data_IF_479521582642
#
_entry.id   IF_479521582642
#
_cell.length_a   1.000
_cell.length_b   1.000
_cell.length_c   1.000
_cell.angle_alpha   90.00
_cell.angle_beta   90.00
_cell.angle_gamma   90.00
#
_symmetry.space_group_name_H-M   'P 1'
#
loop_
_entity.id
_entity.type
_entity.pdbx_description
1 polymer ?
#
# COMPACT_ATOMS: atom_id res chain seq x y z
N UNK A 1 -7.28 0.81 13.80
CA UNK A 1 -6.20 -0.31 13.33
C UNK A 1 -7.14 -0.87 11.50
N UNK A 2 -6.04 -1.07 11.09
CA UNK A 2 -5.83 -1.42 9.64
C UNK A 2 -5.99 -2.77 9.09
N UNK A 3 -7.07 -3.25 8.10
CA UNK A 3 -7.44 -4.87 8.00
C UNK A 3 -7.31 -4.71 6.21
N UNK A 4 -7.20 -3.66 5.62
CA UNK A 4 -7.23 -3.94 4.34
C UNK A 4 -7.03 -2.59 2.75
N UNK A 5 -5.97 -3.30 2.57
CA UNK A 5 -5.99 -2.07 1.73
C UNK A 5 -6.30 -2.47 -0.03
N UNK A 6 -6.58 -1.77 -0.52
CA UNK A 6 -6.82 -1.83 -2.10
C UNK A 6 -5.88 -0.78 -2.88
N UNK A 7 -5.61 -1.42 -3.46
CA UNK A 7 -4.42 -0.91 -4.84
C UNK A 7 -5.06 -1.23 -6.28
N UNK A 8 -5.64 0.10 -7.12
CA UNK A 8 -6.00 0.31 -8.59
C UNK A 8 -4.84 0.94 -9.28
N UNK A 9 -4.13 -0.21 -9.42
CA UNK A 9 -3.22 0.34 -10.43
C UNK A 9 -3.46 0.53 -11.76
N UNK A 10 -2.54 0.78 -13.06
CA UNK A 10 -2.52 1.27 -14.33
C UNK A 10 -2.05 0.03 -14.63
N UNK A 11 -1.70 -0.33 -16.43
CA UNK A 11 -0.38 -1.44 -16.40
C UNK A 11 0.87 -0.82 -15.89
N UNK A 12 1.23 -0.07 -15.67
CA UNK A 12 2.40 0.45 -15.19
C UNK A 12 2.04 0.57 -13.87
N UNK A 13 2.77 -0.45 -13.40
CA UNK A 13 2.09 -1.11 -11.54
C UNK A 13 4.18 -1.51 -10.93
N UNK A 14 3.96 -1.75 -9.60
CA UNK A 14 5.20 -2.44 -8.48
C UNK A 14 4.74 -3.99 -9.00
N UNK A 15 5.95 -4.68 -9.39
CA UNK A 15 6.20 -6.06 -8.72
C UNK A 15 6.41 -6.30 -7.88
N UNK A 16 7.39 -5.63 -7.00
CA UNK A 16 7.93 -5.82 -5.92
C UNK A 16 7.64 -4.57 -4.92
N UNK A 17 7.04 -4.45 -3.80
CA UNK A 17 6.37 -3.33 -3.03
C UNK A 17 6.02 -3.77 -1.91
N UNK A 18 6.24 -2.93 -0.43
CA UNK A 18 5.32 -2.71 0.80
C UNK A 18 4.49 -1.84 1.09
N UNK A 19 3.70 -2.34 2.17
CA UNK A 19 2.94 -1.59 2.46
C UNK A 19 3.01 -1.77 3.65
N UNK A 20 3.28 -0.16 4.56
CA UNK A 20 4.21 0.10 5.72
C UNK A 20 3.38 1.12 6.42
N UNK A 21 3.18 0.74 7.72
CA UNK A 21 2.60 2.01 8.33
C UNK A 21 3.70 2.68 9.59
N UNK A 22 3.41 3.87 9.93
CA UNK A 22 3.93 4.52 10.81
C UNK A 22 3.17 5.28 11.69
N UNK A 23 3.43 5.49 13.05
CA UNK A 23 2.72 6.12 13.90
C UNK A 23 3.59 8.11 14.05
N UNK A 24 4.68 7.81 13.79
CA UNK A 24 5.12 9.21 13.49
C UNK A 24 5.93 9.59 12.21
N UNK A 25 5.56 8.81 10.90
CA UNK A 25 6.24 8.91 9.57
C UNK A 25 7.65 8.97 9.24
N UNK A 26 8.40 8.79 10.22
CA UNK A 26 9.64 8.30 10.26
C UNK A 26 10.12 6.74 10.21
N UNK A 27 9.63 6.03 11.62
CA UNK A 27 9.88 4.35 11.76
C UNK A 27 8.36 3.66 11.24
N UNK A 28 9.26 3.00 10.13
CA UNK A 28 8.31 2.24 9.33
C UNK A 28 7.77 0.97 9.79
N UNK A 29 6.94 0.44 10.00
CA UNK A 29 6.99 -1.14 10.05
C UNK A 29 6.05 -2.04 8.92
N UNK A 30 6.40 -2.85 8.47
CA UNK A 30 5.98 -3.57 6.94
C UNK A 30 4.91 -4.19 7.59
N UNK A 31 3.33 -4.42 6.99
CA UNK A 31 2.51 -4.65 7.53
C UNK A 31 1.86 -6.02 5.73
N UNK A 32 2.63 -5.42 5.11
CA UNK A 32 2.60 -6.44 3.55
C UNK A 32 3.82 -6.34 2.65
N UNK A 33 4.10 -7.57 2.31
CA UNK A 33 5.26 -7.10 1.32
C UNK A 33 5.42 -8.39 -0.21
N UNK A 34 5.12 -8.20 -1.14
CA UNK A 34 5.26 -8.86 -2.12
C UNK A 34 6.42 -8.67 -3.25
N UNK A 35 6.85 -9.84 -3.68
CA UNK A 35 7.62 -9.74 -5.02
C UNK A 35 7.37 -9.85 -6.54
N UNK A 36 5.60 -10.47 -5.93
CA UNK A 36 5.17 -10.85 -7.40
C UNK A 36 3.89 -10.21 -7.80
N UNK A 37 3.62 -8.97 -7.37
CA UNK A 37 2.30 -7.79 -7.40
C UNK A 37 2.00 -8.20 -9.27
N UNK A 38 0.69 -8.29 -8.99
CA UNK A 38 0.03 -8.31 -9.99
C UNK A 38 -0.47 -7.25 -10.83
N UNK A 39 -0.35 -6.25 -10.55
CA UNK A 39 -0.97 -5.42 -11.21
C UNK A 39 -2.65 -5.46 -11.30
N UNK A 40 -2.97 -4.21 -11.81
CA UNK A 40 -4.76 -3.75 -12.09
C UNK A 40 -4.97 -3.21 -10.52
N UNK A 41 -5.87 -4.56 -10.39
CA UNK A 41 -6.24 -4.15 -8.59
C UNK A 41 -6.07 -5.37 -7.62
N UNK A 42 -5.71 -4.68 -6.82
CA UNK A 42 -4.87 -5.81 -5.72
C UNK A 42 -5.86 -5.65 -4.38
N UNK A 43 -6.33 -6.63 -3.72
CA UNK A 43 -6.76 -6.42 -2.52
C UNK A 43 -6.15 -7.14 -1.82
N UNK A 44 -5.59 -6.38 -0.68
CA UNK A 44 -4.79 -6.95 0.32
C UNK A 44 -5.36 -7.17 1.68
N UNK A 45 -5.51 -8.23 2.20
CA UNK A 45 -5.87 -8.43 3.40
C UNK A 45 -4.30 -8.44 4.53
N UNK A 46 -4.40 -7.46 5.23
CA UNK A 46 -3.14 -6.72 6.16
C UNK A 46 -3.84 -6.70 7.66
N UNK A 47 -3.08 -6.33 8.75
CA UNK A 47 -2.58 -6.55 10.35
C UNK A 47 -1.95 -5.41 10.76
N UNK A 48 -2.31 -4.52 11.32
CA UNK A 48 -1.94 -3.30 11.43
C UNK A 48 -2.46 -1.76 11.92
N UNK A 49 -1.25 -1.09 12.75
CA UNK A 49 -1.98 0.00 13.58
C UNK A 49 -1.25 1.41 13.26
N UNK A 50 -1.17 2.52 12.79
CA UNK A 50 -0.54 3.66 12.36
C UNK A 50 -1.27 4.57 11.94
N UNK A 51 -0.80 6.28 11.79
CA UNK A 51 -1.53 7.08 11.70
C UNK A 51 -0.91 7.41 10.03
N UNK A 52 -0.13 7.28 9.97
CA UNK A 52 0.75 7.08 8.39
C UNK A 52 0.73 5.73 7.42
N UNK A 53 0.24 5.91 6.58
CA UNK A 53 0.16 4.45 5.37
C UNK A 53 1.40 5.13 4.03
N UNK A 54 2.32 3.80 3.99
CA UNK A 54 2.92 4.44 2.81
C UNK A 54 3.11 2.48 1.72
N UNK A 55 3.26 2.83 0.68
CA UNK A 55 3.39 1.93 -0.18
C UNK A 55 4.37 2.28 -0.60
N UNK A 56 5.72 1.87 -0.43
CA UNK A 56 7.07 1.53 -0.85
C UNK A 56 7.40 0.73 -2.29
N UNK A 57 7.20 1.21 -3.40
CA UNK A 57 7.33 0.63 -4.49
C UNK A 57 8.97 0.30 -5.01
N UNK A 58 9.94 -1.02 -4.86
CA UNK A 58 10.84 -1.05 -5.16
C UNK A 58 11.06 -1.94 -6.98
N UNK A 59 10.23 -2.71 -7.13
CA UNK A 59 10.80 -3.42 -8.80
C UNK A 59 8.99 -3.24 -9.77
N UNK A 60 9.76 -2.05 -10.60
CA UNK A 60 8.40 -1.79 -11.87
C UNK A 60 8.22 -3.19 -12.62
N UNK A 61 7.06 -3.25 -13.12
CA UNK A 61 6.32 -4.06 -14.25
C UNK A 61 6.56 -4.33 -15.19
N UNK A 62 7.34 -3.13 -15.88
CA UNK A 62 8.20 -2.86 -17.05
C UNK A 62 9.04 -1.25 -16.94
N UNK A 63 9.14 -1.32 -18.28
CA UNK A 63 10.02 0.10 -18.58
C UNK A 63 9.73 1.80 -18.10
N UNK A 64 8.46 1.72 -17.78
CA UNK A 64 7.28 2.68 -17.72
C UNK A 64 7.47 2.98 -15.96
N UNK A 65 7.34 3.85 -15.50
CA UNK A 65 7.28 4.44 -13.65
C UNK A 65 5.75 3.66 -12.97
N UNK A 66 5.90 4.19 -12.06
CA UNK A 66 5.01 3.46 -11.29
C UNK A 66 3.63 4.29 -11.19
N UNK A 67 2.10 4.01 -11.83
CA UNK A 67 1.02 4.63 -11.77
C UNK A 67 -0.10 3.51 -11.24
N UNK A 68 -0.60 5.05 -10.24
CA UNK A 68 -1.61 4.12 -9.18
C UNK A 68 -2.68 4.90 -9.56
N UNK A 69 -4.20 4.69 -9.58
CA UNK A 69 -5.35 5.26 -10.07
C UNK A 69 -6.05 5.53 -8.37
N UNK A 70 -6.30 4.52 -7.10
CA UNK A 70 -6.61 4.73 -6.02
C UNK A 70 -5.78 3.69 -5.08
N UNK A 71 -5.69 4.70 -3.94
CA UNK A 71 -4.69 4.29 -2.94
C UNK A 71 -6.06 3.95 -1.54
N UNK A 72 -6.72 2.91 -1.54
CA UNK A 72 -7.94 3.01 -0.27
C UNK A 72 -7.17 2.14 1.08
N UNK A 73 -7.67 2.73 2.07
CA UNK A 73 -6.80 2.17 3.13
C UNK A 73 -8.16 1.80 4.38
N UNK A 74 -8.62 0.31 4.27
CA UNK A 74 -9.63 0.41 5.30
C UNK A 74 -9.16 -0.34 6.54
N UNK A 75 -10.13 0.10 7.38
CA UNK A 75 -10.14 -0.76 9.00
C UNK A 75 -11.26 -0.16 9.90
N UNK A 76 -11.09 -0.23 11.00
CA UNK A 76 -11.64 0.44 12.41
C UNK A 76 -12.23 1.84 12.14
N UNK A 77 -10.68 2.51 12.05
CA UNK A 77 -10.81 4.05 12.02
C UNK A 77 -11.20 4.67 12.61
N UNK A 78 -9.97 5.04 13.49
CA UNK A 78 -9.53 6.20 14.23
C UNK A 78 -9.90 7.52 13.66
N UNK A 79 -10.77 8.22 14.56
CA UNK A 79 -11.62 9.75 13.81
C UNK A 79 -10.70 10.24 13.09
N UNK A 80 -10.82 10.63 11.50
CA UNK A 80 -9.85 10.64 10.81
C UNK A 80 -10.67 12.25 10.64
N UNK A 81 -9.76 13.70 10.97
CA UNK A 81 -10.38 14.96 11.43
C UNK A 81 -9.88 15.34 9.53
N UNK A 82 -11.15 16.30 9.10
CA UNK A 82 -11.16 16.66 7.40
C UNK A 82 -10.17 17.64 8.06
#
# INVERSE_FOLDING_TARGET
EISRVVLQWDPAYARAYRIEVSDNGSDWTTIHSTTTGTGFKETLDVSGTGRHVRLYAMQRSGEYGYSLWEFQVWGTGGAPIP
#
